data_IF_917552165043
#
_entry.id   IF_917552165043
#
_cell.length_a   1.000
_cell.length_b   1.000
_cell.length_c   1.000
_cell.angle_alpha   90.00
_cell.angle_beta   90.00
_cell.angle_gamma   90.00
#
_symmetry.space_group_name_H-M   'P 1'
#
loop_
_entity.id
_entity.type
_entity.pdbx_description
1 polymer ?
#
# COMPACT_ATOMS: atom_id res chain seq x y z
N UNK A 1 -1.66 -9.58 24.37
CA UNK A 1 -0.88 -8.16 24.17
C UNK A 1 0.40 -8.38 24.17
N UNK A 2 1.06 -9.11 23.29
CA UNK A 2 2.40 -9.16 23.89
C UNK A 2 3.10 -7.91 22.95
N UNK A 3 2.85 -7.18 21.89
CA UNK A 3 3.68 -6.39 20.91
C UNK A 3 2.66 -4.81 21.37
N UNK A 4 2.31 -4.43 21.85
CA UNK A 4 1.33 -3.24 22.40
C UNK A 4 2.48 -1.92 22.97
N UNK A 5 3.43 -2.32 23.62
CA UNK A 5 4.42 -1.47 24.02
C UNK A 5 5.62 -1.24 22.94
N UNK A 6 5.84 -1.69 22.25
CA UNK A 6 6.76 -2.06 21.28
C UNK A 6 6.60 -1.60 19.98
N UNK A 7 5.19 -2.09 19.07
CA UNK A 7 5.13 -1.52 17.72
C UNK A 7 3.63 -1.41 18.13
N UNK A 8 3.42 -0.61 17.06
CA UNK A 8 1.70 -0.47 16.38
C UNK A 8 1.39 -1.23 15.36
N UNK A 9 0.17 -2.39 15.67
CA UNK A 9 0.18 -3.28 14.94
C UNK A 9 -1.48 -3.07 14.05
N UNK A 10 -1.33 -3.33 12.95
CA UNK A 10 -2.63 -2.97 11.95
C UNK A 10 -3.16 -4.42 11.44
N UNK A 11 -4.08 -4.69 11.74
CA UNK A 11 -4.78 -6.17 10.90
C UNK A 11 -5.66 -5.85 10.12
N UNK A 12 -5.87 -6.88 8.68
CA UNK A 12 -7.08 -7.13 7.94
C UNK A 12 -7.04 -8.13 7.34
N UNK A 13 -8.39 -9.27 7.94
CA UNK A 13 -8.50 -10.96 7.83
C UNK A 13 -6.82 -11.23 8.19
N UNK A 14 -5.82 -11.66 6.85
CA UNK A 14 -4.60 -12.16 6.91
C UNK A 14 -3.37 -10.99 6.34
N UNK A 15 -4.05 -10.39 6.52
CA UNK A 15 -2.80 -8.67 6.04
C UNK A 15 -2.89 -8.63 7.36
N UNK A 16 -0.94 -8.37 8.23
CA UNK A 16 -0.64 -7.79 9.25
C UNK A 16 0.45 -6.88 9.16
N UNK A 17 0.38 -5.27 9.44
CA UNK A 17 1.01 -4.49 9.06
C UNK A 17 2.09 -4.21 10.62
N UNK A 18 3.38 -4.36 10.92
CA UNK A 18 3.85 -3.36 12.26
C UNK A 18 4.27 -2.48 11.92
N UNK A 19 4.05 -1.75 12.53
CA UNK A 19 5.09 -0.39 12.38
C UNK A 19 6.04 0.01 13.76
N UNK A 20 6.99 0.74 13.70
CA UNK A 20 7.88 0.66 14.53
C UNK A 20 8.35 2.23 13.95
N UNK A 21 8.81 3.34 15.14
CA UNK A 21 9.69 4.29 15.13
C UNK A 21 10.28 4.99 16.13
N UNK A 22 11.52 5.39 15.84
CA UNK A 22 12.47 5.16 16.67
C UNK A 22 13.98 6.40 16.52
N UNK A 23 13.90 6.95 17.00
CA UNK A 23 15.15 8.55 17.12
C UNK A 23 16.20 8.10 16.56
N UNK A 24 16.63 6.89 16.67
CA UNK A 24 18.12 6.17 16.08
C UNK A 24 17.65 4.96 15.59
N UNK A 25 18.77 4.77 14.61
CA UNK A 25 18.65 3.74 13.41
C UNK A 25 19.12 2.66 14.03
N UNK A 26 20.17 2.59 15.19
CA UNK A 26 20.15 1.06 16.03
C UNK A 26 19.10 0.97 17.03
N UNK A 27 18.84 1.90 17.57
CA UNK A 27 17.71 1.59 18.70
C UNK A 27 16.35 0.81 17.80
N UNK A 28 16.09 1.39 16.31
CA UNK A 28 14.95 1.18 15.25
C UNK A 28 15.18 -0.39 15.09
N UNK A 29 16.28 -0.80 14.79
CA UNK A 29 16.87 -2.03 14.13
C UNK A 29 16.65 -3.14 15.18
N UNK A 30 16.64 -2.19 16.49
CA UNK A 30 16.93 -3.58 17.76
C UNK A 30 15.47 -4.01 18.37
N UNK A 31 14.68 -2.72 18.25
CA UNK A 31 13.63 -2.65 18.16
C UNK A 31 11.98 -3.73 16.91
N UNK A 32 12.74 -3.26 16.26
CA UNK A 32 12.28 -4.06 14.82
C UNK A 32 12.62 -5.64 14.73
N UNK A 33 13.92 -5.73 15.19
CA UNK A 33 14.65 -7.59 15.03
C UNK A 33 13.48 -7.95 16.47
N UNK A 34 13.22 -7.35 17.26
CA UNK A 34 12.96 -8.13 18.60
C UNK A 34 11.22 -7.82 18.16
N UNK A 35 10.77 -6.84 17.52
CA UNK A 35 9.14 -7.21 17.21
C UNK A 35 8.68 -8.67 16.18
N UNK A 36 9.71 -8.48 15.43
CA UNK A 36 9.47 -9.54 14.19
C UNK A 36 9.90 -10.78 15.07
N UNK A 37 11.06 -11.25 15.83
CA UNK A 37 11.43 -12.27 16.52
C UNK A 37 10.00 -13.02 17.49
N UNK A 38 9.26 -11.53 17.98
CA UNK A 38 8.30 -11.84 18.97
C UNK A 38 7.18 -12.42 17.83
N UNK A 39 6.54 -11.96 16.60
CA UNK A 39 5.75 -12.20 15.97
C UNK A 39 5.88 -13.34 14.95
N UNK A 40 7.35 -13.98 15.02
CA UNK A 40 7.42 -15.31 14.66
C UNK A 40 7.07 -16.18 15.84
N UNK A 41 7.11 -16.01 17.36
CA UNK A 41 7.16 -17.06 18.34
C UNK A 41 5.31 -16.96 17.97
N UNK A 42 4.86 -15.59 18.50
CA UNK A 42 3.48 -15.74 18.14
C UNK A 42 2.79 -16.40 17.31
N UNK A 43 3.09 -16.48 16.09
CA UNK A 43 2.52 -17.37 14.98
C UNK A 43 2.47 -18.72 15.31
N UNK A 44 3.81 -19.11 15.56
CA UNK A 44 4.08 -19.95 15.85
C UNK A 44 3.32 -21.32 16.87
N UNK A 45 3.46 -20.57 17.94
CA UNK A 45 2.64 -20.73 19.28
C UNK A 45 0.58 -21.01 19.05
N UNK A 46 0.33 -20.24 17.87
CA UNK A 46 -1.06 -20.21 17.27
C UNK A 46 -1.00 -21.30 16.25
N UNK A 47 -0.19 -21.89 15.74
CA UNK A 47 -0.37 -22.45 14.40
C UNK A 47 -0.86 -21.68 13.11
N UNK A 48 0.21 -20.52 13.47
CA UNK A 48 0.31 -19.68 11.78
C UNK A 48 1.53 -19.74 11.21
N UNK A 49 1.44 -19.86 10.17
CA UNK A 49 2.70 -19.90 9.24
C UNK A 49 2.88 -18.68 8.80
N UNK A 50 3.86 -18.00 9.23
CA UNK A 50 4.41 -16.67 8.74
C UNK A 50 4.71 -16.55 7.02
N UNK A 51 3.87 -16.17 6.19
CA UNK A 51 4.47 -16.13 4.48
C UNK A 51 5.90 -15.50 4.37
N UNK A 52 7.51 -15.82 4.32
CA UNK A 52 8.36 -14.69 4.32
C UNK A 52 9.00 -14.44 2.91
N UNK A 53 7.86 -14.96 2.10
CA UNK A 53 8.45 -14.52 0.50
C UNK A 53 7.24 -13.35 0.58
N UNK A 54 5.92 -13.61 0.92
CA UNK A 54 5.43 -11.89 0.61
C UNK A 54 5.67 -10.80 1.92
N UNK A 55 6.16 -11.47 3.17
CA UNK A 55 6.79 -10.23 4.13
C UNK A 55 7.59 -9.41 3.58
N UNK A 56 7.60 -8.26 3.89
CA UNK A 56 8.48 -6.94 2.86
C UNK A 56 8.54 -6.49 3.84
N UNK A 57 9.72 -5.66 4.19
CA UNK A 57 10.21 -4.28 4.95
C UNK A 57 10.56 -2.80 3.96
N UNK A 58 9.61 -2.16 4.01
CA UNK A 58 9.39 -0.80 4.07
C UNK A 58 10.05 0.33 4.90
N UNK A 59 10.91 1.41 4.63
CA UNK A 59 11.80 2.04 5.48
C UNK A 59 11.14 3.74 5.21
N UNK A 60 10.58 4.26 6.14
CA UNK A 60 10.31 5.82 5.86
C UNK A 60 11.26 6.21 6.90
N UNK A 61 11.69 7.13 5.80
CA UNK A 61 13.02 8.69 6.54
C UNK A 61 12.28 10.31 6.18
N UNK A 62 11.87 10.67 7.18
CA UNK A 62 11.50 12.18 7.03
C UNK A 62 12.99 13.02 6.59
N UNK A 63 13.83 12.59 6.95
CA UNK A 63 15.62 13.75 6.36
C UNK A 63 15.73 12.40 5.18
N UNK A 64 16.56 13.37 3.85
CA UNK A 64 16.99 12.80 2.82
C UNK A 64 18.60 12.25 3.72
N UNK A 65 18.31 11.50 4.47
CA UNK A 65 19.35 10.39 5.01
C UNK A 65 18.91 9.03 4.55
N UNK A 66 20.01 8.42 3.84
CA UNK A 66 19.64 7.10 3.29
C UNK A 66 19.15 6.15 4.70
N UNK A 67 18.57 5.50 5.02
CA UNK A 67 18.37 4.43 5.99
C UNK A 67 18.06 2.83 5.78
N UNK A 68 19.80 2.94 5.32
CA UNK A 68 19.39 1.50 4.76
C UNK A 68 19.51 0.35 5.88
N UNK A 69 18.31 0.50 6.88
CA UNK A 69 17.80 -0.71 7.62
C UNK A 69 17.49 -1.79 6.74
N UNK A 70 18.02 -3.24 7.11
CA UNK A 70 17.45 -4.40 6.67
C UNK A 70 17.31 -5.35 7.75
N UNK A 71 15.90 -6.32 7.95
CA UNK A 71 16.35 -6.83 9.15
C UNK A 71 16.31 -8.18 8.51
N UNK A 72 16.70 -9.06 9.49
CA UNK A 72 17.55 -10.47 9.03
C UNK A 72 16.23 -11.32 8.47
N UNK A 73 16.67 -11.52 7.50
CA UNK A 73 15.17 -12.92 7.17
C UNK A 73 13.70 -12.25 6.01
N UNK A 74 14.45 -10.88 5.83
CA UNK A 74 13.28 -9.89 5.37
C UNK A 74 13.58 -9.26 4.23
N UNK A 75 12.99 -8.83 3.16
CA UNK A 75 12.98 -7.82 2.18
C UNK A 75 13.46 -6.95 2.12
N UNK A 76 14.01 -5.94 2.12
CA UNK A 76 13.40 -4.40 2.23
C UNK A 76 13.13 -3.65 1.03
N UNK A 77 12.23 -3.32 0.20
CA UNK A 77 11.17 -3.53 -0.87
C UNK A 77 11.11 -1.70 -0.98
N UNK A 78 11.25 -0.59 -2.13
CA UNK A 78 11.34 0.66 -1.88
C UNK A 78 9.35 0.63 -2.61
N UNK A 79 8.80 -0.17 -2.89
CA UNK A 79 7.43 -0.12 -3.24
C UNK A 79 6.59 -1.46 -2.54
N UNK A 80 5.20 -1.70 -1.93
CA UNK A 80 4.36 -2.61 -1.62
C UNK A 80 3.43 -2.02 -2.37
N UNK A 81 2.56 -3.32 -2.40
CA UNK A 81 1.38 -3.26 -2.50
C UNK A 81 0.06 -3.93 -1.20
N UNK A 82 -0.58 -2.98 -0.73
CA UNK A 82 -0.94 -3.26 0.44
C UNK A 82 -2.56 -2.89 0.37
N UNK A 83 -3.54 -3.96 0.43
CA UNK A 83 -5.07 -3.74 0.64
C UNK A 83 -5.15 -3.05 -0.90
N UNK A 84 -4.46 -3.25 -1.93
CA UNK A 84 -5.07 -2.28 -2.77
C UNK A 84 -4.42 -1.46 -3.66
N UNK A 85 -3.81 -0.95 -2.21
CA UNK A 85 -2.96 0.59 -2.64
C UNK A 85 -1.20 0.10 -2.66
N UNK A 86 -0.69 1.15 -3.66
CA UNK A 86 0.64 0.84 -3.69
C UNK A 86 1.40 1.88 -3.29
N UNK A 87 2.21 1.25 -1.73
CA UNK A 87 2.38 2.64 -1.05
C UNK A 87 4.26 2.28 -1.33
N UNK A 88 5.06 3.36 -1.68
CA UNK A 88 6.32 3.74 -1.91
C UNK A 88 7.33 4.01 -0.44
N UNK A 89 8.67 3.82 -0.54
CA UNK A 89 9.01 4.34 0.51
C UNK A 89 9.03 6.11 1.04
N UNK A 90 8.70 6.94 -0.42
CA UNK A 90 9.00 8.36 -0.39
C UNK A 90 7.22 8.77 -0.48
N UNK A 91 6.14 7.85 0.13
CA UNK A 91 4.86 7.99 0.30
C UNK A 91 4.53 9.20 -1.05
N UNK A 92 5.37 8.74 -2.33
CA UNK A 92 4.77 10.01 -3.67
C UNK A 92 4.00 9.57 -4.13
N UNK A 93 3.40 7.68 -3.79
CA UNK A 93 2.13 7.73 -4.69
C UNK A 93 2.29 7.28 -6.18
N UNK A 94 3.33 7.84 -6.67
CA UNK A 94 3.79 7.92 -8.33
C UNK A 94 3.02 6.51 -9.16
N UNK A 95 4.31 5.58 -8.38
CA UNK A 95 3.44 4.00 -8.86
C UNK A 95 1.92 3.80 -8.97
N UNK A 96 1.82 4.53 -7.48
CA UNK A 96 0.01 3.82 -7.39
C UNK A 96 -1.07 4.72 -8.37
N UNK A 97 -0.67 6.11 -8.56
CA UNK A 97 -1.19 7.10 -9.53
C UNK A 97 -0.91 6.25 -11.25
N UNK A 98 -0.02 5.71 -11.68
CA UNK A 98 0.71 5.25 -13.04
C UNK A 98 -0.15 3.88 -13.38
N UNK A 99 -0.29 3.07 -11.55
CA UNK A 99 -1.06 1.90 -12.11
C UNK A 99 -2.94 2.53 -12.42
N UNK A 100 -3.19 3.11 -11.40
CA UNK A 100 -4.38 3.45 -11.42
C UNK A 100 -4.76 4.28 -12.79
N UNK A 101 -4.34 5.47 -13.43
CA UNK A 101 -4.13 6.01 -14.63
C UNK A 101 -4.14 4.70 -15.77
N UNK A 102 -3.78 4.02 -15.57
CA UNK A 102 -3.99 2.63 -16.73
C UNK A 102 -5.27 2.04 -16.91
N UNK A 103 -5.41 1.67 -15.42
CA UNK A 103 -7.14 1.13 -15.41
C UNK A 103 -7.78 1.64 -15.69
N UNK A 104 -7.83 3.17 -15.37
CA UNK A 104 -8.70 4.24 -16.16
C UNK A 104 -8.75 4.67 -17.34
N UNK A 105 -7.98 4.78 -18.06
CA UNK A 105 -7.77 4.46 -19.80
C UNK A 105 -8.84 3.83 -20.15
N UNK A 106 -7.91 2.30 -19.69
CA UNK A 106 -8.83 1.04 -20.37
C UNK A 106 -10.52 1.47 -20.06
N UNK A 107 -10.76 1.88 -18.50
CA UNK A 107 -12.13 1.86 -18.30
C UNK A 107 -12.79 3.02 -19.14
N UNK A 108 -11.97 4.38 -19.70
CA UNK A 108 -12.72 4.97 -20.47
C UNK A 108 -12.90 4.26 -21.93
N UNK A 109 -11.91 3.23 -22.59
CA UNK A 109 -11.98 2.77 -23.62
C UNK A 109 -13.26 1.81 -23.98
N UNK A 110 -13.19 1.33 -22.95
CA UNK A 110 -14.89 0.13 -22.58
C UNK A 110 -15.69 1.38 -22.83
N UNK A 111 -15.80 2.50 -21.35
CA UNK A 111 -17.19 3.41 -21.75
C UNK A 111 -17.00 3.80 -23.70
N UNK A 112 -16.32 4.28 -23.93
CA UNK A 112 -16.59 4.91 -25.25
C UNK A 112 -17.49 3.74 -26.12
N UNK A 113 -17.20 2.86 -26.08
CA UNK A 113 -17.56 1.28 -26.85
C UNK A 113 -19.10 1.35 -25.82
N UNK A 114 -19.42 1.30 -24.91
CA UNK A 114 -20.44 1.23 -24.37
C UNK A 114 -21.34 2.43 -24.77
N UNK A 115 -21.19 3.43 -24.77
CA UNK A 115 -21.35 4.55 -25.02
C UNK A 115 -22.56 4.42 -26.50
N UNK A 116 -21.19 3.78 -27.60
CA UNK A 116 -21.86 3.81 -29.03
C UNK A 116 -22.85 2.63 -29.08
N UNK A 117 -22.91 1.72 -28.34
CA UNK A 117 -23.59 0.35 -28.86
C UNK A 117 -24.58 0.42 -27.35
N UNK A 118 -24.75 0.84 -26.22
CA UNK A 118 -26.11 0.86 -25.75
C UNK A 118 -26.36 2.36 -24.94
N UNK A 119 -27.75 1.99 -24.18
CA UNK A 119 -28.47 3.30 -23.88
C UNK A 119 -27.75 4.08 -22.53
N UNK A 120 -28.10 5.06 -22.03
CA UNK A 120 -27.54 6.31 -21.24
C UNK A 120 -27.53 5.58 -19.94
N UNK A 121 -28.35 4.64 -19.69
CA UNK A 121 -28.34 3.65 -18.20
C UNK A 121 -27.56 2.92 -18.12
N UNK A 122 -27.26 1.98 -19.17
CA UNK A 122 -25.75 1.16 -19.26
C UNK A 122 -25.15 1.81 -19.29
N UNK A 123 -24.70 2.86 -19.72
CA UNK A 123 -23.51 3.69 -19.86
C UNK A 123 -23.27 4.10 -18.34
N UNK A 124 -24.15 4.70 -18.22
CA UNK A 124 -23.72 5.37 -16.35
C UNK A 124 -23.73 4.49 -15.43
N UNK A 125 -24.21 3.48 -15.52
CA UNK A 125 -23.97 2.00 -14.74
C UNK A 125 -22.61 1.42 -15.15
N UNK A 126 -21.75 1.55 -16.36
CA UNK A 126 -20.69 1.18 -16.58
C UNK A 126 -19.47 2.01 -16.38
N UNK A 127 -19.87 3.40 -15.94
CA UNK A 127 -19.08 4.15 -15.47
C UNK A 127 -19.02 4.61 -13.90
N UNK A 128 -20.05 3.87 -13.28
CA UNK A 128 -20.21 3.79 -11.92
C UNK A 128 -18.76 2.47 -11.85
N UNK A 129 -19.19 1.30 -12.41
CA UNK A 129 -18.19 0.46 -12.17
C UNK A 129 -17.23 -0.14 -12.48
N UNK A 130 -16.54 0.88 -13.61
CA UNK A 130 -15.24 0.22 -14.13
C UNK A 130 -14.08 2.08 -14.42
N UNK A 131 -14.73 3.03 -13.79
CA UNK A 131 -14.05 4.41 -13.40
C UNK A 131 -14.40 4.61 -11.97
N UNK A 132 -15.63 5.39 -11.76
CA UNK A 132 -15.60 5.68 -10.27
C UNK A 132 -15.29 4.82 -9.21
N UNK A 133 -15.56 3.46 -9.37
CA UNK A 133 -15.01 2.59 -8.31
C UNK A 133 -13.48 2.24 -8.22
N UNK A 134 -12.91 2.51 -9.27
CA UNK A 134 -11.52 2.78 -9.08
C UNK A 134 -10.86 3.94 -8.53
N UNK A 135 -11.19 4.81 -8.91
CA UNK A 135 -11.13 6.49 -8.89
C UNK A 135 -11.21 6.59 -7.53
N UNK A 136 -12.59 5.85 -6.78
CA UNK A 136 -12.64 6.54 -5.48
C UNK A 136 -11.97 4.89 -4.23
N UNK A 137 -11.49 4.00 -4.97
CA UNK A 137 -10.55 3.66 -3.76
C UNK A 137 -9.57 3.79 -3.61
N UNK A 138 -9.38 3.97 -2.45
CA UNK A 138 -8.48 4.03 -1.23
C UNK A 138 -7.69 5.91 -1.34
N UNK A 139 -9.17 6.84 -1.74
CA UNK A 139 -9.09 7.94 -2.47
C UNK A 139 -8.30 9.02 -1.11
N UNK A 140 -8.52 8.07 -0.18
CA UNK A 140 -8.58 9.05 1.82
C UNK A 140 -7.12 8.85 1.67
N UNK A 141 -6.26 7.70 0.72
CA UNK A 141 -4.83 7.72 0.89
C UNK A 141 -3.85 8.47 0.37
N UNK A 142 -4.34 8.30 -1.20
CA UNK A 142 -3.51 8.81 -1.99
C UNK A 142 -3.88 9.94 -2.68
N UNK A 143 -5.45 10.37 -2.33
CA UNK A 143 -5.55 11.66 -2.30
C UNK A 143 -5.02 13.14 -2.41
N UNK A 144 -4.28 12.83 -1.21
CA UNK A 144 -3.18 13.84 -0.77
C UNK A 144 -1.88 14.13 -1.48
N UNK A 145 -1.95 13.54 -2.38
CA UNK A 145 -0.89 13.36 -2.86
C UNK A 145 -0.53 14.41 -3.91
N UNK A 146 0.44 14.89 -4.40
CA UNK A 146 0.98 15.99 -5.45
C UNK A 146 -0.21 16.16 -6.33
N UNK A 147 -0.14 17.45 -6.54
CA UNK A 147 -1.18 18.41 -7.55
C UNK A 147 -1.31 17.84 -8.86
N UNK A 148 0.40 17.49 -9.30
CA UNK A 148 0.45 16.68 -10.38
C UNK A 148 -0.15 15.52 -10.49
N UNK A 149 0.13 14.52 -9.54
CA UNK A 149 -0.38 13.26 -9.46
C UNK A 149 -1.95 13.11 -9.92
N UNK A 150 -2.47 14.17 -8.61
CA UNK A 150 -4.19 14.44 -8.99
C UNK A 150 -4.51 14.54 -10.05
N UNK A 151 -3.47 15.73 -11.05
CA UNK A 151 -4.02 16.03 -12.14
C UNK A 151 -4.20 14.88 -12.89
N UNK A 152 -2.78 14.27 -13.20
CA UNK A 152 -3.11 13.03 -13.82
C UNK A 152 -4.04 12.35 -13.89
N UNK A 153 -4.40 11.66 -12.30
CA UNK A 153 -5.95 10.64 -12.54
C UNK A 153 -7.29 11.72 -12.50
N UNK A 154 -7.34 12.50 -13.02
CA UNK A 154 -8.84 13.67 -12.92
C UNK A 154 -8.41 13.60 -14.63
N UNK A 155 -7.59 13.79 -15.70
CA UNK A 155 -7.10 14.55 -16.32
C UNK A 155 -6.71 13.12 -18.01
N UNK A 156 -7.85 12.27 -17.59
CA UNK A 156 -7.33 10.68 -18.29
C UNK A 156 -8.19 11.12 -19.78
#
# INVERSE_FOLDING_TARGET
DQLRNVCKTTMYADDTVITISDKTIDTLKLHADTALARTKIYCNNNELALNENKTVQINYTTRNKDVNLTLSGIQAEPSTKYLGVTVDEKLSWQQHIKTLCKKLCSGIYVLRRIMYISDLHASKTAYYSLFESHLRYGIVVWGGTSNANVEKALIQ
#
